data_IF_545092608118
#
_entry.id   IF_545092608118
#
_cell.length_a   1.000
_cell.length_b   1.000
_cell.length_c   1.000
_cell.angle_alpha   90.00
_cell.angle_beta   90.00
_cell.angle_gamma   90.00
#
_symmetry.space_group_name_H-M   'P 1'
#
loop_
_entity.id
_entity.type
_entity.pdbx_description
1 polymer ?
#
# COMPACT_ATOMS: atom_id res chain seq x y z
N UNK A 1 -4.70 6.66 -13.35
CA UNK A 1 -4.45 7.36 -12.26
C UNK A 1 -2.87 7.36 -12.02
N UNK A 2 -2.05 8.56 -12.15
CA UNK A 2 -0.91 8.50 -11.64
C UNK A 2 -0.78 8.30 -10.24
N UNK A 3 0.12 7.38 -9.38
CA UNK A 3 -0.07 7.35 -8.36
C UNK A 3 1.62 7.46 -7.93
N UNK A 4 1.84 8.38 -6.68
CA UNK A 4 2.86 8.44 -5.79
C UNK A 4 3.80 7.36 -5.61
N UNK A 5 4.88 7.45 -5.12
CA UNK A 5 5.47 6.63 -4.61
C UNK A 5 5.61 5.74 -3.02
N UNK A 6 4.78 6.54 -2.59
CA UNK A 6 4.10 6.64 -1.23
C UNK A 6 2.66 6.59 -0.84
N UNK A 7 1.93 5.26 -0.83
CA UNK A 7 0.47 5.20 -0.68
C UNK A 7 0.42 5.29 1.12
N UNK A 8 -0.80 5.83 1.49
CA UNK A 8 -1.78 5.78 2.33
C UNK A 8 -3.21 5.44 2.42
N UNK A 9 -3.60 3.80 2.50
CA UNK A 9 -4.68 3.49 2.13
C UNK A 9 -5.49 4.17 3.04
N UNK A 10 -6.82 4.62 3.62
CA UNK A 10 -7.59 4.49 4.59
C UNK A 10 -8.76 3.69 4.03
N UNK A 11 -8.91 2.70 4.60
CA UNK A 11 -10.11 1.44 4.06
C UNK A 11 -10.87 1.61 5.21
N UNK A 12 -12.44 1.65 4.41
CA UNK A 12 -13.82 1.53 5.91
C UNK A 12 -13.82 0.14 6.16
N UNK A 13 -13.23 -1.14 5.29
CA UNK A 13 -13.10 -2.21 5.47
C UNK A 13 -11.85 -2.93 5.21
N UNK A 14 -12.01 -4.36 5.62
CA UNK A 14 -10.95 -4.97 5.21
C UNK A 14 -10.78 -5.42 3.72
N UNK A 15 -9.85 -5.95 3.12
CA UNK A 15 -9.72 -6.46 1.35
C UNK A 15 -10.62 -6.96 1.34
N UNK A 16 -11.37 -6.73 -0.10
CA UNK A 16 -12.10 -7.39 -0.54
C UNK A 16 -11.79 -7.51 -1.87
N UNK A 17 -11.20 -9.28 -2.40
CA UNK A 17 -10.31 -9.66 -3.55
C UNK A 17 -11.27 -8.74 -5.16
N UNK A 18 -12.78 -9.02 -5.03
CA UNK A 18 -13.21 -8.60 -6.40
C UNK A 18 -13.50 -7.34 -6.48
N UNK A 19 -13.51 -6.68 -5.42
CA UNK A 19 -13.31 -4.93 -5.11
C UNK A 19 -11.82 -3.97 -5.48
N UNK A 20 -10.81 -5.15 -4.89
CA UNK A 20 -9.91 -4.19 -4.78
C UNK A 20 -8.09 -4.51 -5.20
N UNK A 21 -8.55 -6.41 -6.11
CA UNK A 21 -7.64 -7.11 -6.63
C UNK A 21 -6.58 -5.67 -7.32
N UNK A 22 -7.49 -5.25 -8.46
CA UNK A 22 -6.59 -4.27 -9.92
C UNK A 22 -6.50 -3.19 -9.32
N UNK A 23 -6.89 -2.72 -7.99
CA UNK A 23 -6.14 -1.46 -7.47
C UNK A 23 -4.77 -1.93 -6.76
N UNK A 24 -4.41 -3.06 -6.04
CA UNK A 24 -3.32 -3.62 -5.54
C UNK A 24 -2.29 -3.90 -7.05
N UNK A 25 -2.89 -3.91 -8.10
CA UNK A 25 -2.22 -4.44 -9.60
C UNK A 25 -1.91 -3.32 -10.15
N UNK A 26 -2.52 -2.03 -9.97
CA UNK A 26 -2.22 -1.04 -10.33
C UNK A 26 -0.91 -0.18 -9.50
N UNK A 27 -1.34 -0.09 -8.16
CA UNK A 27 0.01 0.01 -7.34
C UNK A 27 1.44 -0.55 -7.82
N UNK A 28 1.33 -2.09 -8.17
CA UNK A 28 2.32 -2.78 -8.35
C UNK A 28 2.96 -2.02 -9.76
N UNK A 29 2.05 -1.99 -10.59
CA UNK A 29 2.59 -1.22 -12.10
C UNK A 29 3.01 -0.16 -12.07
N UNK A 30 2.68 0.80 -11.32
CA UNK A 30 3.44 1.96 -10.89
C UNK A 30 4.31 2.18 -10.04
N UNK A 31 5.03 0.76 -9.64
CA UNK A 31 6.28 0.71 -8.62
C UNK A 31 6.11 1.52 -7.62
N UNK A 32 5.48 1.44 -6.61
CA UNK A 32 5.15 2.42 -5.22
C UNK A 32 6.14 1.63 -4.49
N UNK A 33 6.82 2.33 -3.57
CA UNK A 33 7.87 1.83 -2.64
C UNK A 33 7.01 1.62 -1.38
N UNK A 34 6.03 2.89 -1.30
CA UNK A 34 5.59 2.33 0.53
C UNK A 34 3.97 2.35 -0.06
N UNK A 35 3.54 1.56 0.85
CA UNK A 35 1.90 1.26 1.43
C UNK A 35 1.76 0.80 2.48
N UNK A 36 1.11 2.09 2.78
CA UNK A 36 0.44 2.24 4.61
C UNK A 36 -1.27 1.96 4.18
N UNK A 37 -1.50 0.86 5.31
CA UNK A 37 -2.69 0.70 5.24
C UNK A 37 -3.38 0.93 6.44
N UNK A 38 -4.65 1.74 6.75
CA UNK A 38 -5.29 2.02 7.65
C UNK A 38 -7.22 1.63 7.87
N UNK A 39 -6.78 0.60 8.53
CA UNK A 39 -8.38 -0.04 8.61
C UNK A 39 -8.14 -1.04 10.17
N UNK A 40 -9.45 -1.45 10.02
CA UNK A 40 -10.08 -2.84 10.48
C UNK A 40 -9.98 -3.91 9.47
N UNK A 41 -8.37 -5.17 10.08
CA UNK A 41 -8.04 -6.06 9.09
C UNK A 41 -7.11 -5.23 7.88
N UNK A 42 -6.43 -4.79 8.69
CA UNK A 42 -5.32 -4.20 7.53
C UNK A 42 -4.35 -4.78 6.76
N UNK A 43 -4.11 -6.13 7.94
CA UNK A 43 -3.44 -6.65 7.65
C UNK A 43 -3.71 -7.68 6.25
N UNK A 44 -4.91 -8.31 5.90
CA UNK A 44 -5.42 -8.44 5.17
C UNK A 44 -4.96 -7.90 3.85
N UNK A 45 -5.01 -6.67 3.60
CA UNK A 45 -4.55 -5.64 2.57
C UNK A 45 -3.01 -6.05 2.50
N UNK A 46 -2.27 -6.19 3.20
CA UNK A 46 -0.48 -6.34 3.13
C UNK A 46 -0.36 -7.32 2.40
N UNK A 47 -1.14 -8.36 3.34
CA UNK A 47 -1.34 -10.07 2.67
C UNK A 47 -1.74 -10.17 1.02
N UNK A 48 -2.32 -9.62 0.75
CA UNK A 48 -2.95 -9.23 -0.62
C UNK A 48 -2.18 -9.35 -1.65
N UNK A 49 -1.55 -7.78 -1.24
CA UNK A 49 -0.19 -7.19 -2.03
C UNK A 49 0.84 -7.75 -2.18
N UNK A 50 1.29 -8.30 -0.73
CA UNK A 50 2.31 -9.68 -1.14
C UNK A 50 2.45 -10.47 -2.13
N UNK A 51 1.06 -11.49 -1.91
CA UNK A 51 0.82 -12.30 -2.65
C UNK A 51 0.84 -11.99 -4.41
N UNK A 52 0.00 -10.84 -4.41
CA UNK A 52 0.36 -10.03 -5.96
C UNK A 52 1.73 -9.45 -6.74
N UNK A 53 2.89 -9.34 -5.36
CA UNK A 53 4.04 -8.97 -5.93
C UNK A 53 4.92 -10.29 -6.62
N UNK A 54 3.98 -11.77 -6.18
CA UNK A 54 4.63 -13.11 -6.50
C UNK A 54 4.15 -13.16 -7.65
N UNK A 55 5.15 -13.68 -8.93
CA UNK A 55 4.86 -14.09 -9.64
C UNK A 55 5.16 -15.65 -10.47
N UNK A 56 4.75 -16.16 -11.37
CA UNK A 56 4.77 -17.47 -11.22
C UNK A 56 6.13 -18.79 -10.73
N UNK A 57 6.86 -17.89 -10.76
CA UNK A 57 8.29 -17.90 -10.57
C UNK A 57 8.78 -18.22 -8.59
N UNK A 58 7.86 -17.70 -8.49
CA UNK A 58 8.04 -17.34 -6.81
C UNK A 58 9.01 -15.47 -6.48
N UNK A 59 8.90 -15.20 -7.53
CA UNK A 59 9.82 -13.86 -7.67
C UNK A 59 9.44 -12.38 -7.72
N UNK A 60 9.29 -11.37 -7.00
CA UNK A 60 9.28 -10.18 -7.18
C UNK A 60 10.07 -9.26 -8.06
N UNK A 61 10.00 -8.68 -9.16
CA UNK A 61 10.17 -7.53 -9.52
C UNK A 61 10.98 -6.07 -9.04
N UNK A 62 10.18 -5.77 -7.89
CA UNK A 62 10.76 -4.81 -7.10
C UNK A 62 10.31 -5.00 -5.94
N UNK A 63 10.92 -4.03 -5.06
CA UNK A 63 10.33 -4.27 -3.27
C UNK A 63 9.39 -3.00 -2.75
N UNK A 64 8.24 -3.27 -2.44
CA UNK A 64 7.15 -2.37 -1.88
C UNK A 64 7.25 -2.97 -0.52
N UNK A 65 7.62 -1.91 0.71
CA UNK A 65 7.50 -1.93 1.77
C UNK A 65 6.24 -1.86 2.50
N UNK A 66 5.34 -2.56 3.19
CA UNK A 66 4.01 -2.32 3.67
C UNK A 66 3.98 -2.30 4.96
N UNK A 67 2.97 -1.43 5.48
CA UNK A 67 3.50 -0.98 7.26
C UNK A 67 1.56 -1.13 7.60
N UNK A 68 0.60 -2.01 8.51
CA UNK A 68 -0.80 -2.27 8.91
C UNK A 68 -0.35 -1.24 9.84
N UNK A 69 -1.74 -0.59 10.02
CA UNK A 69 -1.80 0.72 11.14
C UNK A 69 -3.60 0.64 11.36
N UNK A 70 -3.64 -0.67 12.56
CA UNK A 70 -5.00 -0.96 12.87
C UNK A 70 -4.80 -0.08 14.66
N UNK A 71 -6.20 1.01 14.29
CA UNK A 71 -6.18 2.20 15.48
C UNK A 71 -5.32 3.30 15.31
N UNK A 72 -4.68 3.25 14.57
CA UNK A 72 -3.51 4.59 14.73
C UNK A 72 -4.53 5.56 14.00
N UNK A 73 -3.81 7.02 14.15
CA UNK A 73 -4.19 8.17 13.88
C UNK A 73 -4.20 8.51 12.30
N UNK A 74 -4.93 8.60 11.47
CA UNK A 74 -4.55 9.14 9.67
C UNK A 74 -3.62 9.92 9.97
N UNK A 75 -2.84 11.64 10.59
CA UNK A 75 -2.17 12.04 11.03
C UNK A 75 -1.01 11.67 11.12
N UNK A 76 -1.12 10.65 11.77
CA UNK A 76 0.33 10.17 12.63
C UNK A 76 1.36 8.69 11.21
N UNK A 77 0.20 8.40 10.62
CA UNK A 77 0.29 7.50 9.35
C UNK A 77 1.12 8.09 8.12
N UNK A 78 0.35 9.30 8.22
CA UNK A 78 1.20 10.38 6.88
C UNK A 78 1.94 10.84 7.10
N UNK A 79 2.19 10.95 8.46
CA UNK A 79 3.77 11.54 8.86
C UNK A 79 5.18 11.00 9.21
N UNK A 80 4.73 9.64 9.38
CA UNK A 80 4.96 8.57 8.94
C UNK A 80 5.93 8.23 7.70
N UNK A 81 5.09 8.09 6.71
CA UNK A 81 4.42 7.90 5.31
C UNK A 81 5.82 9.29 4.54
N UNK A 82 5.54 10.53 5.00
CA UNK A 82 6.65 11.63 4.40
C UNK A 82 7.64 11.60 5.15
N UNK A 83 8.06 10.85 6.47
CA UNK A 83 9.75 10.30 6.21
C UNK A 83 10.39 9.48 6.07
N UNK A 84 9.23 8.30 5.58
CA UNK A 84 9.84 7.24 5.26
C UNK A 84 11.11 7.59 3.75
N UNK A 85 11.84 6.81 4.10
CA UNK A 85 13.31 6.78 2.74
C UNK A 85 12.66 5.90 1.86
N UNK A 86 12.59 6.04 0.37
CA UNK A 86 12.65 5.87 -0.38
C UNK A 86 13.80 6.04 -1.29
N UNK A 87 13.94 5.40 -2.45
CA UNK A 87 15.06 5.48 -3.42
C UNK A 87 14.69 6.56 -4.65
N UNK A 88 13.58 6.94 -4.34
CA UNK A 88 13.37 9.04 -4.71
C UNK A 88 12.73 9.65 -4.36
N UNK A 89 12.37 10.93 -4.00
CA UNK A 89 12.13 11.84 -3.29
C UNK A 89 9.93 11.73 -4.12
N UNK A 90 9.37 11.09 -2.76
CA UNK A 90 7.74 11.03 -2.97
C UNK A 90 7.24 11.69 -2.26
N UNK A 91 5.89 12.32 -2.56
CA UNK A 91 5.18 13.20 -1.77
C UNK A 91 4.20 11.86 -1.10
N UNK A 92 3.46 11.17 0.18
CA UNK A 92 2.62 10.86 0.41
C UNK A 92 1.13 10.90 -0.34
N UNK A 93 0.56 10.26 -0.95
CA UNK A 93 -0.99 9.91 -1.43
C UNK A 93 -1.58 9.26 -0.91
N UNK A 94 -2.68 9.96 0.03
CA UNK A 94 -3.92 9.34 0.49
C UNK A 94 -4.68 8.88 -0.51
N UNK A 95 -5.17 7.62 -0.11
CA UNK A 95 -6.62 7.18 -0.49
C UNK A 95 -7.66 6.71 0.09
N UNK A 96 -8.73 6.84 -0.66
CA UNK A 96 -9.87 5.83 0.21
C UNK A 96 -10.71 5.17 -0.45
N UNK A 97 -10.68 4.07 0.20
CA UNK A 97 -11.72 2.77 -0.05
C UNK A 97 -12.46 2.00 0.60
#
# INVERSE_FOLDING_TARGET
MTYSGKIVLVSLSGYVPERDEQFLRDLIAARIELFCVICVGAREWENALDWACVNDEGLGEHTIVTTSHEHEPLAEVIGFAERFSTSAQHQSQVIHR
#
